data_IF_778415406897
#
_entry.id   IF_778415406897
#
_cell.length_a   1.000
_cell.length_b   1.000
_cell.length_c   1.000
_cell.angle_alpha   90.00
_cell.angle_beta   90.00
_cell.angle_gamma   90.00
#
_symmetry.space_group_name_H-M   'P 1'
#
loop_
_entity.id
_entity.type
_entity.pdbx_description
1 polymer ?
#
# COMPACT_ATOMS: atom_id res chain seq x y z
N UNK A 1 2.27 -49.81 51.48
CA UNK A 1 2.39 -49.99 50.19
C UNK A 1 1.53 -48.92 48.94
N UNK A 2 1.48 -47.53 49.06
CA UNK A 2 0.57 -47.15 48.31
C UNK A 2 1.01 -45.56 47.98
N UNK A 3 2.13 -45.41 48.46
CA UNK A 3 2.75 -44.17 47.93
C UNK A 3 3.20 -44.45 46.90
N UNK A 4 4.30 -45.43 47.05
CA UNK A 4 5.04 -45.96 45.47
C UNK A 4 3.76 -45.94 44.09
N UNK A 5 2.98 -46.06 44.06
CA UNK A 5 1.69 -46.36 43.18
C UNK A 5 1.39 -44.48 42.54
N UNK A 6 1.30 -43.77 43.85
CA UNK A 6 0.96 -42.58 43.80
C UNK A 6 1.98 -41.70 43.03
N UNK A 7 3.04 -41.97 42.93
CA UNK A 7 4.10 -41.29 42.41
C UNK A 7 4.33 -42.06 41.05
N UNK A 8 4.51 -43.51 40.51
CA UNK A 8 4.06 -44.01 39.52
C UNK A 8 3.26 -43.47 38.40
N UNK A 9 1.81 -43.17 39.17
CA UNK A 9 0.81 -42.35 38.20
C UNK A 9 0.97 -41.01 38.04
N UNK A 10 1.38 -40.37 38.84
CA UNK A 10 1.72 -39.30 38.77
C UNK A 10 2.96 -39.09 37.46
N UNK A 11 3.63 -39.63 37.74
CA UNK A 11 5.17 -39.61 36.07
C UNK A 11 4.05 -40.44 34.88
N UNK A 12 3.27 -41.10 35.10
CA UNK A 12 2.41 -41.90 34.01
C UNK A 12 2.04 -40.70 33.31
N UNK A 13 0.72 -40.04 34.39
CA UNK A 13 0.01 -38.91 33.96
C UNK A 13 1.03 -37.82 32.90
N UNK A 14 2.19 -37.33 33.99
CA UNK A 14 3.14 -36.37 33.61
C UNK A 14 3.86 -36.99 32.03
N UNK A 15 3.57 -37.89 31.75
CA UNK A 15 4.75 -38.23 30.63
C UNK A 15 3.39 -38.39 29.53
N UNK A 16 2.20 -39.39 29.45
CA UNK A 16 0.72 -38.84 28.45
C UNK A 16 0.60 -37.62 28.50
N UNK A 17 0.42 -36.88 29.43
CA UNK A 17 0.47 -35.36 29.03
C UNK A 17 1.37 -34.40 28.32
N UNK A 18 2.84 -34.66 28.56
CA UNK A 18 3.98 -34.38 27.93
C UNK A 18 3.82 -34.56 26.04
N UNK A 19 3.72 -36.38 26.14
CA UNK A 19 3.63 -36.86 24.90
C UNK A 19 2.24 -36.42 24.09
N UNK A 20 1.29 -35.98 24.58
CA UNK A 20 0.48 -35.21 24.33
C UNK A 20 0.34 -34.16 23.64
N UNK A 21 0.94 -33.22 24.25
CA UNK A 21 1.50 -31.76 23.92
C UNK A 21 2.52 -31.84 22.80
N UNK A 22 3.36 -32.73 22.88
CA UNK A 22 4.63 -33.03 21.73
C UNK A 22 3.76 -33.50 20.42
N UNK A 23 2.37 -34.73 20.77
CA UNK A 23 1.94 -34.97 19.48
C UNK A 23 1.17 -34.00 18.97
N UNK A 24 0.83 -33.30 19.66
CA UNK A 24 -0.01 -32.06 19.34
C UNK A 24 1.07 -30.63 18.46
N UNK A 25 2.34 -30.76 19.12
CA UNK A 25 3.11 -29.71 18.59
C UNK A 25 3.84 -30.24 17.13
N UNK A 26 3.64 -31.83 17.38
CA UNK A 26 3.87 -32.57 15.93
C UNK A 26 2.80 -32.56 14.85
N UNK A 27 1.79 -32.54 15.35
CA UNK A 27 0.30 -32.27 14.43
C UNK A 27 0.34 -31.03 14.05
N UNK A 28 0.41 -29.85 14.79
CA UNK A 28 0.75 -28.69 14.17
C UNK A 28 1.76 -28.44 13.15
N UNK A 29 2.83 -29.15 13.57
CA UNK A 29 3.92 -29.23 12.55
C UNK A 29 3.36 -29.64 11.26
N UNK A 30 2.80 -31.20 11.21
CA UNK A 30 2.19 -31.78 10.32
C UNK A 30 1.04 -31.54 9.27
N UNK A 31 0.19 -30.77 10.32
CA UNK A 31 -0.45 -29.94 9.30
C UNK A 31 0.16 -28.69 8.41
N UNK A 32 1.25 -28.64 8.46
CA UNK A 32 2.40 -27.97 7.41
C UNK A 32 2.99 -28.82 6.43
N UNK A 33 2.42 -30.12 6.53
CA UNK A 33 2.88 -31.34 5.48
C UNK A 33 1.90 -31.95 5.50
N UNK A 34 0.66 -32.03 4.96
CA UNK A 34 -0.04 -33.05 4.08
C UNK A 34 -0.23 -32.59 2.91
N UNK A 35 1.18 -33.04 2.20
CA UNK A 35 0.84 -33.17 0.70
C UNK A 35 -0.47 -34.26 0.31
N UNK A 36 -1.60 -33.58 0.02
CA UNK A 36 -2.44 -34.07 -0.73
C UNK A 36 -2.03 -33.64 -2.17
N UNK A 37 -2.17 -34.82 -3.26
CA UNK A 37 -1.95 -34.09 -4.48
C UNK A 37 -3.28 -33.57 -4.98
N UNK A 38 -3.62 -32.26 -4.15
CA UNK A 38 -4.40 -31.40 -5.23
C UNK A 38 -2.78 -30.94 -6.18
N UNK A 39 -3.58 -30.13 -7.49
CA UNK A 39 -2.81 -29.45 -8.03
C UNK A 39 -2.74 -28.44 -7.20
N UNK A 40 -1.45 -28.22 -6.58
CA UNK A 40 -0.92 -26.61 -6.39
C UNK A 40 -0.91 -26.17 -7.17
N UNK A 41 -2.13 -24.88 -7.43
CA UNK A 41 -2.44 -23.93 -8.26
C UNK A 41 -1.12 -23.01 -7.52
N UNK A 42 -0.02 -22.75 -7.79
CA UNK A 42 0.67 -21.69 -7.16
C UNK A 42 0.02 -20.27 -7.78
N UNK A 43 -1.32 -19.86 -6.71
CA UNK A 43 -1.61 -18.24 -7.13
C UNK A 43 -0.64 -17.55 -7.60
N UNK A 44 -1.11 -16.91 -9.14
CA UNK A 44 0.04 -16.12 -9.61
C UNK A 44 -0.16 -15.06 -8.80
N UNK A 45 0.88 -13.73 -8.78
CA UNK A 45 0.51 -12.96 -8.24
C UNK A 45 -0.20 -11.79 -8.55
N UNK A 46 -0.60 -12.62 -10.37
CA UNK A 46 -1.90 -11.32 -10.44
C UNK A 46 -2.95 -11.78 -9.98
N UNK A 47 -3.31 -13.01 -9.62
CA UNK A 47 -4.61 -13.19 -9.18
C UNK A 47 -4.79 -12.73 -7.36
N UNK A 48 -3.23 -13.17 -6.75
CA UNK A 48 -3.25 -12.50 -5.28
C UNK A 48 -3.72 -11.16 -5.67
N UNK A 49 -2.91 -10.65 -5.89
CA UNK A 49 -3.06 -8.51 -6.40
C UNK A 49 -4.66 -8.60 -6.58
N UNK A 50 -5.57 -9.22 -7.76
CA UNK A 50 -6.80 -9.16 -8.28
C UNK A 50 -7.40 -9.54 -6.67
N UNK A 51 -7.57 -10.57 -5.47
CA UNK A 51 -7.66 -10.49 -4.44
C UNK A 51 -7.69 -9.27 -3.58
N UNK A 52 -6.22 -8.69 -3.78
CA UNK A 52 -6.63 -7.66 -2.58
C UNK A 52 -6.75 -6.72 -3.15
N UNK A 53 -7.03 -6.05 -4.69
CA UNK A 53 -8.09 -5.37 -5.07
C UNK A 53 -9.77 -5.41 -4.84
N UNK A 54 -9.89 -6.52 -5.27
CA UNK A 54 -11.44 -7.28 -4.49
C UNK A 54 -11.37 -6.58 -3.32
N UNK A 55 -10.69 -6.80 -2.07
CA UNK A 55 -11.00 -6.63 -0.99
C UNK A 55 -10.90 -5.01 -0.78
N UNK A 56 -10.42 -4.61 -1.06
CA UNK A 56 -10.08 -2.84 -1.35
C UNK A 56 -11.36 -2.18 -1.53
N UNK A 57 -12.00 -2.88 -2.56
CA UNK A 57 -13.01 -2.38 -3.42
C UNK A 57 -14.18 -2.71 -2.38
N UNK A 58 -14.30 -3.69 -1.45
CA UNK A 58 -14.98 -3.69 -0.76
C UNK A 58 -15.08 -3.37 0.98
N UNK A 59 -14.23 -2.41 0.71
CA UNK A 59 -13.78 -1.82 2.05
C UNK A 59 -15.39 -0.43 2.49
N UNK A 60 -15.41 0.15 1.52
CA UNK A 60 -16.58 1.09 1.05
C UNK A 60 -18.00 0.58 1.57
N UNK A 61 -18.25 -0.81 1.40
CA UNK A 61 -19.16 -1.44 2.02
C UNK A 61 -18.90 -2.14 2.73
N UNK A 62 -17.95 -2.46 3.98
CA UNK A 62 -18.02 -2.84 4.92
C UNK A 62 -17.72 -2.04 6.04
N UNK A 63 -17.38 -0.84 5.52
CA UNK A 63 -16.96 0.14 6.44
C UNK A 63 -17.64 1.64 6.68
N UNK A 64 -18.28 1.58 5.33
CA UNK A 64 -19.09 2.86 4.92
C UNK A 64 -18.30 3.93 4.88
N UNK A 65 -18.68 5.40 4.40
CA UNK A 65 -17.81 6.40 4.35
C UNK A 65 -17.15 6.89 5.44
N UNK A 66 -15.88 6.10 6.11
CA UNK A 66 -15.60 6.54 7.14
C UNK A 66 -15.23 8.18 7.23
N UNK A 67 -14.29 8.76 6.51
CA UNK A 67 -13.46 9.83 6.08
C UNK A 67 -14.68 10.81 6.21
N UNK A 68 -15.58 10.66 6.05
CA UNK A 68 -17.39 11.90 6.23
C UNK A 68 -17.14 12.02 7.80
N UNK A 69 -16.49 11.24 8.81
CA UNK A 69 -16.75 11.33 10.10
C UNK A 69 -15.58 11.82 11.34
N UNK A 70 -14.40 12.22 10.29
CA UNK A 70 -13.12 12.47 10.69
C UNK A 70 -12.23 11.00 11.16
N UNK A 71 -12.03 10.15 9.33
CA UNK A 71 -11.26 9.38 9.71
C UNK A 71 -9.71 9.08 9.68
N UNK A 72 -9.27 7.90 9.78
CA UNK A 72 -7.56 7.75 9.54
C UNK A 72 -7.02 7.49 8.79
N UNK A 73 -5.89 7.64 8.43
CA UNK A 73 -5.15 7.13 7.06
C UNK A 73 -4.02 5.48 7.48
N UNK A 74 -4.72 5.17 6.18
CA UNK A 74 -4.12 3.63 6.37
C UNK A 74 -2.68 3.42 7.03
N UNK A 75 -1.71 4.96 7.75
CA UNK A 75 -0.88 4.42 8.36
C UNK A 75 -0.74 5.22 9.60
N UNK A 76 -2.54 5.32 10.10
CA UNK A 76 -2.69 5.55 11.96
C UNK A 76 -2.36 6.89 12.27
N UNK A 77 -2.01 7.70 11.09
CA UNK A 77 -2.19 9.08 11.22
C UNK A 77 -3.66 9.77 11.15
N UNK A 78 -4.25 10.22 12.14
CA UNK A 78 -5.47 11.38 12.24
C UNK A 78 -6.00 12.00 10.13
N UNK A 79 -6.90 12.40 9.67
CA UNK A 79 -7.04 13.10 8.60
C UNK A 79 -6.55 14.50 9.13
N UNK A 80 -6.93 14.88 10.38
CA UNK A 80 -7.02 16.30 10.95
C UNK A 80 -5.54 16.19 11.53
N UNK A 81 -4.65 15.53 11.11
CA UNK A 81 -3.36 15.40 11.65
C UNK A 81 -2.52 15.72 10.48
N UNK A 82 -3.36 15.53 8.84
CA UNK A 82 -2.62 15.78 7.91
C UNK A 82 -2.93 17.10 6.76
N UNK A 83 -4.16 17.38 7.21
CA UNK A 83 -4.78 18.34 6.26
C UNK A 83 -5.70 19.48 7.12
N UNK A 84 -5.44 20.64 6.41
CA UNK A 84 -6.96 21.68 7.16
C UNK A 84 -7.14 21.98 6.31
N UNK A 85 -7.93 23.12 6.58
CA UNK A 85 -8.91 24.10 5.75
C UNK A 85 -8.35 25.57 5.71
N UNK A 86 -7.29 26.13 4.76
CA UNK A 86 -6.72 27.14 4.58
C UNK A 86 -7.54 27.85 3.03
N UNK A 87 -8.38 28.78 3.51
CA UNK A 87 -8.89 30.16 2.68
C UNK A 87 -9.88 28.90 1.77
N UNK A 88 -10.83 28.04 2.95
CA UNK A 88 -12.03 27.45 2.28
C UNK A 88 -11.54 26.16 1.57
N UNK A 89 -10.21 26.17 1.15
CA UNK A 89 -10.09 24.47 0.64
C UNK A 89 -8.94 23.76 1.07
N UNK A 90 -8.88 22.23 1.06
CA UNK A 90 -8.20 21.54 1.66
C UNK A 90 -6.21 22.24 1.11
N UNK A 91 -5.94 22.37 2.47
CA UNK A 91 -4.49 22.33 2.43
C UNK A 91 -3.52 20.76 3.29
N UNK A 92 -2.69 20.86 3.07
CA UNK A 92 -1.73 20.02 3.63
C UNK A 92 -0.96 20.77 4.81
N UNK A 93 -0.69 20.00 6.10
CA UNK A 93 -0.42 19.96 7.36
C UNK A 93 1.07 19.17 7.14
N UNK A 94 2.19 19.77 7.23
CA UNK A 94 3.53 19.63 6.80
C UNK A 94 4.48 19.45 8.45
N UNK A 95 4.30 18.22 8.50
CA UNK A 95 5.37 17.89 9.84
C UNK A 95 6.60 17.22 9.47
N UNK A 96 7.29 18.20 10.30
CA UNK A 96 8.75 17.43 9.72
C UNK A 96 9.38 15.89 10.24
N UNK A 97 9.69 15.28 9.49
CA UNK A 97 9.95 13.83 9.82
C UNK A 97 11.43 13.99 10.53
N UNK A 98 11.73 13.21 12.01
CA UNK A 98 12.64 13.34 12.31
C UNK A 98 12.96 11.78 13.43
N UNK A 99 13.63 10.58 12.65
CA UNK A 99 14.79 10.80 11.52
C UNK A 99 13.54 11.27 10.34
N UNK A 100 14.54 11.58 9.13
CA UNK A 100 13.44 11.45 8.04
C UNK A 100 13.50 9.97 6.98
N UNK A 101 12.09 9.96 6.98
CA UNK A 101 11.51 8.95 6.30
C UNK A 101 12.25 8.38 5.04
N UNK A 102 12.41 7.05 4.65
CA UNK A 102 13.59 6.95 3.15
C UNK A 102 12.67 5.93 2.57
N UNK A 103 12.42 5.94 1.51
CA UNK A 103 11.28 5.17 0.66
C UNK A 103 12.16 5.20 -0.96
N UNK A 104 11.83 4.17 -0.84
CA UNK A 104 11.70 3.66 -2.58
C UNK A 104 10.62 3.06 -3.52
N UNK A 105 10.41 3.91 -4.09
CA UNK A 105 9.23 4.11 -5.42
C UNK A 105 8.80 3.75 -6.42
N UNK A 106 8.37 3.68 -7.29
CA UNK A 106 8.16 3.16 -8.51
C UNK A 106 7.71 4.90 -9.14
N UNK A 107 8.10 5.76 -9.91
CA UNK A 107 7.42 6.88 -10.21
C UNK A 107 6.87 6.00 -11.77
N UNK A 108 5.35 7.33 -11.87
CA UNK A 108 4.33 7.29 -13.04
C UNK A 108 5.01 8.79 -13.50
N UNK A 109 5.39 8.33 -14.82
CA UNK A 109 6.08 9.48 -15.46
C UNK A 109 4.42 10.47 -15.74
N UNK A 110 4.73 12.02 -16.16
CA UNK A 110 4.04 12.70 -16.20
C UNK A 110 2.99 12.72 -17.42
N UNK A 111 4.02 11.75 -18.75
CA UNK A 111 3.18 11.83 -19.85
C UNK A 111 1.85 10.99 -19.14
N UNK A 112 1.66 10.16 -18.69
CA UNK A 112 0.63 9.13 -17.95
C UNK A 112 -0.18 9.37 -16.90
N UNK A 113 0.48 10.39 -15.87
CA UNK A 113 0.00 11.03 -14.50
C UNK A 113 -1.40 11.69 -14.86
N UNK A 114 -0.19 12.37 -15.73
CA UNK A 114 -1.58 14.18 -16.42
C UNK A 114 -2.83 13.75 -16.88
N UNK A 115 -2.96 12.92 -17.55
CA UNK A 115 -4.03 12.37 -18.42
C UNK A 115 -4.95 11.56 -17.87
N UNK A 116 -4.36 10.68 -16.28
CA UNK A 116 -5.50 10.45 -15.44
C UNK A 116 -6.27 12.05 -14.41
N UNK A 117 -5.58 12.44 -13.87
CA UNK A 117 -5.51 13.54 -13.77
C UNK A 117 -6.83 14.57 -14.14
N UNK A 118 -6.44 14.50 -15.71
CA UNK A 118 -7.20 15.35 -16.52
C UNK A 118 -9.01 14.71 -16.58
N UNK A 119 -8.70 13.30 -16.79
CA UNK A 119 -9.94 12.51 -16.36
C UNK A 119 -10.79 12.62 -15.04
N UNK A 120 -10.10 12.69 -14.43
CA UNK A 120 -10.55 12.64 -12.70
C UNK A 120 -11.32 13.67 -12.35
N UNK A 121 -11.00 15.25 -12.63
CA UNK A 121 -11.52 16.08 -12.06
C UNK A 121 -12.36 16.88 -12.35
N UNK A 122 -13.00 16.35 -14.12
CA UNK A 122 -14.19 16.48 -14.39
C UNK A 122 -15.40 16.08 -13.97
N UNK A 123 -15.30 14.49 -13.31
CA UNK A 123 -15.75 13.71 -12.51
C UNK A 123 -16.45 14.16 -11.14
N UNK A 124 -15.28 14.51 -10.55
CA UNK A 124 -15.03 14.82 -8.71
C UNK A 124 -15.56 16.27 -8.81
N UNK A 125 -14.60 16.99 -9.38
CA UNK A 125 -14.64 18.52 -9.06
C UNK A 125 -16.21 19.02 -8.53
N UNK A 126 -17.05 18.90 -9.50
CA UNK A 126 -18.89 19.09 -9.14
C UNK A 126 -19.25 18.58 -7.97
N UNK A 127 -18.58 17.57 -7.30
CA UNK A 127 -19.04 17.28 -6.00
C UNK A 127 -17.91 17.56 -4.75
N UNK A 128 -16.96 17.80 -5.32
CA UNK A 128 -15.77 17.90 -3.90
C UNK A 128 -14.69 19.03 -3.88
N UNK A 129 -14.82 19.38 -5.10
CA UNK A 129 -13.91 21.27 -5.65
C UNK A 129 -13.01 21.69 -4.45
N UNK A 130 -13.72 21.69 -2.89
CA UNK A 130 -13.08 22.47 -2.04
C UNK A 130 -12.73 21.79 -0.68
N UNK A 131 -13.12 20.08 -0.38
CA UNK A 131 -12.90 18.67 0.32
C UNK A 131 -12.10 18.12 -0.77
N UNK A 132 -11.61 17.77 -1.76
CA UNK A 132 -10.72 17.19 -2.07
C UNK A 132 -9.47 17.45 -2.36
N UNK A 133 -7.86 16.40 -1.88
CA UNK A 133 -7.00 16.85 -2.09
C UNK A 133 -6.55 16.16 -3.59
N UNK A 134 -6.10 16.51 -4.22
CA UNK A 134 -5.81 15.97 -5.71
C UNK A 134 -3.75 15.37 -5.20
N UNK A 135 -3.61 14.30 -5.66
CA UNK A 135 -2.36 14.10 -6.00
C UNK A 135 -1.60 14.68 -6.51
N UNK A 136 -0.29 15.70 -6.65
CA UNK A 136 0.68 16.20 -7.15
C UNK A 136 0.58 14.86 -8.40
N UNK A 137 0.27 14.98 -9.76
CA UNK A 137 0.93 14.40 -10.87
C UNK A 137 1.94 14.23 -11.38
N UNK A 138 2.75 15.13 -10.55
CA UNK A 138 4.70 15.44 -10.85
C UNK A 138 4.59 14.34 -9.49
N UNK A 139 4.10 13.54 -9.04
CA UNK A 139 4.64 12.67 -7.56
C UNK A 139 3.93 11.76 -7.88
N UNK A 140 3.14 10.96 -8.77
CA UNK A 140 2.59 9.78 -8.81
C UNK A 140 3.56 8.74 -8.49
N UNK A 141 3.22 7.98 -8.03
CA UNK A 141 4.01 6.78 -7.56
C UNK A 141 3.54 5.20 -6.97
N UNK A 142 4.04 4.80 -7.31
CA UNK A 142 3.65 3.08 -6.28
C UNK A 142 4.60 2.81 -5.23
N UNK A 143 4.04 2.54 -4.12
CA UNK A 143 5.29 2.06 -2.73
C UNK A 143 5.95 1.13 -3.14
N UNK A 144 7.08 0.94 -3.11
CA UNK A 144 7.72 -0.39 -3.58
C UNK A 144 8.55 -0.46 -2.02
N UNK A 145 9.12 -0.02 -0.80
CA UNK A 145 10.30 -0.57 0.02
C UNK A 145 10.25 0.64 1.01
N UNK A 146 10.19 0.68 1.92
CA UNK A 146 10.99 1.42 2.60
C UNK A 146 12.18 1.28 3.78
N UNK A 147 13.15 2.01 3.52
CA UNK A 147 14.64 1.85 4.36
C UNK A 147 14.35 2.41 5.34
N UNK A 148 13.28 3.29 5.90
CA UNK A 148 13.08 4.06 7.51
C UNK A 148 11.24 4.13 7.10
N UNK A 149 10.75 4.36 7.76
CA UNK A 149 8.78 4.74 8.09
C UNK A 149 8.87 5.74 9.49
N UNK A 150 8.05 6.28 9.39
CA UNK A 150 7.55 7.20 10.75
C UNK A 150 7.09 6.39 11.58
N UNK A 151 6.55 5.06 11.58
CA UNK A 151 6.16 4.17 13.13
C UNK A 151 7.48 3.54 13.33
N UNK A 152 8.25 3.69 12.85
CA UNK A 152 9.61 2.28 12.74
C UNK A 152 10.64 3.03 12.21
N UNK A 153 11.02 4.26 13.25
CA UNK A 153 12.53 5.20 12.31
C UNK A 153 14.00 3.98 12.28
N UNK A 154 14.28 4.83 11.21
CA UNK A 154 15.67 3.87 11.05
C UNK A 154 16.54 4.93 10.90
N UNK A 155 17.09 5.77 11.87
CA UNK A 155 18.16 6.75 11.68
C UNK A 155 18.91 6.39 10.54
N UNK A 156 20.05 7.55 9.93
CA UNK A 156 21.22 7.32 8.74
C UNK A 156 22.28 8.32 9.30
N UNK A 157 23.76 8.16 8.46
CA UNK A 157 24.11 8.95 8.28
C UNK A 157 24.34 9.20 7.37
N UNK A 158 24.68 10.47 6.88
CA UNK A 158 24.94 10.52 5.37
C UNK A 158 26.00 9.58 4.85
N UNK A 159 26.98 8.99 5.04
CA UNK A 159 27.26 7.98 4.32
C UNK A 159 26.58 6.60 4.09
N UNK A 160 25.74 6.49 5.34
CA UNK A 160 24.59 5.39 4.82
C UNK A 160 23.48 5.41 4.18
N UNK A 161 22.98 6.74 3.82
CA UNK A 161 22.28 6.90 3.34
C UNK A 161 23.31 7.02 1.72
N UNK A 162 24.05 7.20 1.61
CA UNK A 162 24.86 7.27 -0.07
C UNK A 162 25.04 5.80 -0.54
N UNK A 163 25.53 4.88 0.47
CA UNK A 163 25.29 3.57 0.74
C UNK A 163 24.06 2.75 0.30
N UNK A 164 23.08 3.22 1.02
CA UNK A 164 21.65 2.89 0.47
C UNK A 164 21.01 3.07 -0.57
N UNK A 165 21.61 4.30 -1.27
CA UNK A 165 21.03 4.96 -2.47
C UNK A 165 22.02 4.25 -3.49
N UNK A 166 23.41 3.74 -3.23
CA UNK A 166 24.24 2.87 -4.25
C UNK A 166 23.61 1.79 -4.46
N UNK A 167 23.11 1.59 -3.48
CA UNK A 167 22.75 -0.49 -3.29
C UNK A 167 21.43 -0.77 -4.17
N UNK A 168 20.79 0.23 -3.90
CA UNK A 168 19.40 0.76 -4.84
C UNK A 168 19.34 0.93 -6.05
N UNK A 169 20.46 1.97 -6.64
CA UNK A 169 21.24 1.64 -7.81
C UNK A 169 21.38 0.34 -8.36
N UNK A 170 22.18 0.13 -7.85
CA UNK A 170 22.19 -1.66 -8.14
C UNK A 170 21.36 -2.34 -8.46
N UNK A 171 20.71 -2.80 -7.65
CA UNK A 171 19.01 -3.10 -7.88
C UNK A 171 18.30 -2.71 -9.27
N UNK A 172 18.46 -1.65 -9.67
CA UNK A 172 17.54 -0.76 -10.49
C UNK A 172 18.16 -1.61 -11.80
N UNK A 173 19.44 -1.59 -11.92
CA UNK A 173 20.10 -2.28 -13.40
C UNK A 173 19.68 -3.94 -13.43
N UNK A 174 18.91 -4.87 -12.43
CA UNK A 174 18.75 -5.91 -12.51
C UNK A 174 17.41 -5.97 -12.55
N UNK A 175 16.35 -4.81 -12.45
CA UNK A 175 14.94 -4.51 -13.07
C UNK A 175 14.37 -4.29 -13.89
N UNK A 176 13.44 -5.22 -14.88
CA UNK A 176 13.40 -4.54 -16.05
C UNK A 176 12.10 -3.64 -15.66
N UNK A 177 11.85 -2.74 -16.96
CA UNK A 177 10.90 -1.58 -16.87
C UNK A 177 9.62 -1.90 -16.91
N UNK A 178 8.63 -1.99 -16.65
CA UNK A 178 7.13 -2.62 -15.84
C UNK A 178 6.06 -1.89 -17.21
N UNK A 179 5.48 -2.91 -17.74
CA UNK A 179 4.67 -2.46 -18.69
C UNK A 179 3.08 -2.81 -18.06
N UNK A 180 2.36 -2.01 -17.42
CA UNK A 180 1.35 -2.09 -16.66
C UNK A 180 -0.02 -1.71 -17.04
N UNK A 181 -1.09 -2.11 -16.73
CA UNK A 181 -2.39 -1.19 -17.04
C UNK A 181 -3.15 -1.32 -15.81
N UNK A 182 -4.19 -0.44 -15.93
CA UNK A 182 -5.13 0.16 -14.54
C UNK A 182 -6.22 -0.63 -14.92
N UNK A 183 -5.93 -1.35 -13.53
CA UNK A 183 -7.43 -2.98 -13.94
C UNK A 183 -8.83 -2.03 -13.50
N UNK A 184 -8.36 -1.20 -11.66
CA UNK A 184 -9.77 -0.65 -11.54
C UNK A 184 -9.40 0.42 -10.83
N UNK A 185 -10.09 1.92 -10.72
CA UNK A 185 -10.25 2.38 -9.54
C UNK A 185 -10.91 2.45 -8.20
N UNK A 186 -10.52 2.21 -7.07
CA UNK A 186 -11.52 1.62 -5.56
C UNK A 186 -11.26 3.48 -4.88
N UNK A 187 -12.22 3.70 -4.30
CA UNK A 187 -12.48 4.42 -2.84
C UNK A 187 -12.45 3.79 -1.95
N UNK A 188 -11.89 3.92 -0.85
CA UNK A 188 -11.77 3.33 0.26
C UNK A 188 -12.42 3.68 1.31
N UNK A 189 -12.96 3.46 2.48
CA UNK A 189 -13.48 3.79 3.64
C UNK A 189 -12.79 5.03 4.08
N UNK A 190 -11.42 5.53 3.89
CA UNK A 190 -10.52 6.49 4.30
C UNK A 190 -10.56 7.86 3.25
N UNK A 191 -11.17 7.24 2.49
CA UNK A 191 -11.63 8.47 1.38
C UNK A 191 -10.53 8.41 0.92
N UNK A 192 -9.45 7.55 0.33
CA UNK A 192 -8.58 7.26 -0.86
C UNK A 192 -8.74 6.72 -1.79
N UNK A 193 -8.80 7.59 -3.09
CA UNK A 193 -8.96 7.49 -4.59
C UNK A 193 -7.53 6.53 -4.97
N UNK A 194 -7.79 5.47 -5.39
CA UNK A 194 -6.48 4.68 -5.32
C UNK A 194 -6.69 4.14 -7.13
N UNK A 195 -5.56 4.12 -8.11
CA UNK A 195 -5.60 3.15 -9.21
C UNK A 195 -4.59 1.78 -8.57
N UNK A 196 -5.77 0.63 -8.69
CA UNK A 196 -4.93 -0.27 -8.63
C UNK A 196 -4.70 -0.94 -10.17
N UNK A 197 -3.62 -1.74 -10.33
CA UNK A 197 -3.03 -1.69 -11.60
C UNK A 197 -2.58 -2.77 -11.56
N UNK A 198 -2.54 -3.79 -12.55
CA UNK A 198 -1.40 -5.17 -13.08
C UNK A 198 -0.14 -4.79 -13.40
N UNK A 199 0.57 -6.03 -13.74
CA UNK A 199 1.31 -6.01 -14.22
C UNK A 199 1.24 -6.86 -15.71
N UNK A 200 1.63 -6.38 -16.65
CA UNK A 200 1.59 -6.99 -18.00
C UNK A 200 2.97 -7.80 -18.49
N UNK A 201 3.71 -7.08 -18.29
CA UNK A 201 5.17 -7.37 -18.43
C UNK A 201 6.29 -6.72 -17.41
N UNK A 202 7.65 -6.96 -17.54
CA UNK A 202 8.34 -6.47 -16.25
C UNK A 202 8.89 -7.05 -15.28
N UNK A 203 9.34 -6.38 -14.48
CA UNK A 203 9.56 -7.18 -13.04
C UNK A 203 8.13 -7.09 -11.94
N UNK A 204 8.05 -7.73 -11.59
CA UNK A 204 6.64 -7.61 -10.51
C UNK A 204 7.13 -7.01 -9.06
N UNK A 205 5.93 -6.54 -8.93
CA UNK A 205 6.26 -5.41 -7.15
C UNK A 205 7.08 -6.61 -6.57
N UNK A 206 6.53 -7.96 -6.42
CA UNK A 206 7.14 -8.49 -5.35
C UNK A 206 8.42 -9.35 -5.67
N UNK A 207 9.44 -9.14 -7.12
CA UNK A 207 10.45 -9.43 -7.37
C UNK A 207 10.83 -7.75 -6.86
N UNK A 208 10.63 -7.02 -7.09
CA UNK A 208 11.46 -5.47 -6.55
C UNK A 208 11.69 -5.58 -5.44
N UNK A 209 10.27 -5.73 -4.76
CA UNK A 209 10.19 -5.43 -2.94
C UNK A 209 11.42 -6.85 -2.78
N UNK A 210 11.33 -7.84 -3.09
CA UNK A 210 12.48 -8.90 -2.58
C UNK A 210 14.27 -8.60 -2.69
N UNK A 211 14.17 -7.63 -3.71
CA UNK A 211 15.90 -7.41 -4.26
C UNK A 211 16.29 -5.95 -3.27
N UNK A 212 14.96 -5.16 -2.83
CA UNK A 212 15.15 -3.92 -2.21
C UNK A 212 15.56 -4.80 -0.73
N UNK A 213 14.70 -5.23 -0.30
CA UNK A 213 14.75 -6.00 1.37
C UNK A 213 16.09 -6.78 1.44
N UNK A 214 16.64 -7.44 0.30
CA UNK A 214 18.14 -8.03 0.46
C UNK A 214 19.12 -6.69 0.34
N UNK A 215 18.91 -5.99 -0.57
CA UNK A 215 19.96 -4.52 -0.84
C UNK A 215 19.53 -3.98 0.59
N UNK A 216 18.78 -3.36 1.38
CA UNK A 216 18.64 -2.79 2.63
C UNK A 216 18.47 -3.64 3.75
N UNK A 217 19.32 -4.20 4.09
CA UNK A 217 19.74 -4.71 5.39
C UNK A 217 18.99 -4.34 6.82
N UNK A 218 18.83 -3.12 7.11
CA UNK A 218 18.29 -2.02 8.12
C UNK A 218 17.06 -2.23 7.77
N UNK A 219 16.66 -2.04 6.85
CA UNK A 219 14.80 -2.07 6.77
C UNK A 219 14.21 -2.50 7.81
N UNK A 220 12.88 -1.59 8.10
CA UNK A 220 12.40 -2.46 9.07
C UNK A 220 11.77 -3.79 9.00
N UNK A 221 11.59 -4.56 9.35
CA UNK A 221 11.42 -6.09 8.70
C UNK A 221 9.88 -5.72 8.04
N UNK A 222 8.83 -4.64 9.32
CA UNK A 222 7.18 -4.92 8.86
C UNK A 222 7.51 -4.05 7.77
N UNK A 223 6.70 -4.38 6.81
CA UNK A 223 6.89 -3.20 5.55
C UNK A 223 5.19 -2.62 6.07
N UNK A 224 4.72 -1.93 5.33
CA UNK A 224 3.50 -1.30 5.59
C UNK A 224 2.56 -1.45 4.47
N UNK A 225 2.57 -2.82 3.51
CA UNK A 225 1.65 -2.95 2.50
C UNK A 225 2.03 -4.67 2.21
N UNK A 226 1.16 -5.55 1.56
CA UNK A 226 1.44 -6.26 1.07
C UNK A 226 2.27 -6.40 -0.31
N UNK A 227 2.93 -7.82 -0.82
CA UNK A 227 3.84 -7.37 -1.10
C UNK A 227 3.78 -7.59 -3.11
N UNK A 228 2.55 -7.77 -2.95
CA UNK A 228 1.44 -7.84 -4.41
C UNK A 228 1.31 -6.74 -5.05
N UNK A 229 1.30 -5.69 -4.33
CA UNK A 229 0.06 -4.61 -4.16
C UNK A 229 1.30 -3.58 -4.87
N UNK A 230 0.40 -2.89 -6.43
CA UNK A 230 0.69 -2.11 -7.02
C UNK A 230 -0.45 -1.17 -7.01
N UNK A 231 -0.47 0.42 -6.68
CA UNK A 231 -1.49 1.13 -6.30
C UNK A 231 -0.87 2.34 -6.66
N UNK A 232 -1.61 3.80 -7.29
CA UNK A 232 -1.01 4.89 -6.92
C UNK A 232 -2.42 5.22 -6.39
N UNK A 233 -2.31 6.40 -5.36
CA UNK A 233 -3.26 7.35 -4.83
C UNK A 233 -3.58 8.61 -5.81
N UNK A 234 -4.29 8.63 -6.40
CA UNK A 234 -5.00 9.41 -7.41
C UNK A 234 -5.57 11.00 -6.33
N UNK A 235 -6.30 10.65 -4.96
CA UNK A 235 -6.78 12.13 -4.82
C UNK A 235 -7.48 11.92 -3.30
N UNK A 236 -7.32 11.96 -2.30
CA UNK A 236 -8.22 12.29 -1.10
C UNK A 236 -9.59 12.80 -1.35
N UNK A 237 -10.91 12.32 -0.90
CA UNK A 237 -11.74 13.27 -0.13
C UNK A 237 -11.71 13.05 1.34
N UNK A 238 -11.82 14.24 1.64
CA UNK A 238 -11.83 15.12 2.86
C UNK A 238 -13.26 15.59 3.39
N UNK A 239 -14.25 15.44 2.74
CA UNK A 239 -15.73 16.15 2.93
C UNK A 239 -16.73 14.78 2.52
N UNK A 240 -18.04 16.18 2.70
CA UNK A 240 -19.26 15.73 2.23
C UNK A 240 -19.03 16.14 0.63
N UNK A 241 -20.14 15.59 -0.47
CA UNK A 241 -19.87 15.89 -1.75
C UNK A 241 -20.79 17.30 -1.73
N UNK A 242 -21.10 18.05 -2.26
CA UNK A 242 -22.07 19.28 -3.11
C UNK A 242 -23.49 18.95 -2.84
N UNK A 243 -23.57 17.25 -2.91
CA UNK A 243 -25.21 17.07 -3.67
C UNK A 243 -26.44 17.34 -1.98
N UNK A 244 -27.60 17.25 -2.66
CA UNK A 244 -28.61 17.45 -2.06
C UNK A 244 -28.80 17.06 -1.00
N UNK A 245 -28.58 17.38 0.62
CA UNK A 245 -29.28 16.73 2.10
C UNK A 245 -29.82 15.81 2.19
N UNK A 246 -30.33 15.52 1.02
CA UNK A 246 -31.75 14.31 1.12
C UNK A 246 -31.39 13.33 0.58
N UNK A 247 -30.46 12.95 -0.46
CA UNK A 247 -29.87 12.06 -1.24
C UNK A 247 -28.65 11.37 -0.19
N UNK A 248 -28.13 11.77 0.68
CA UNK A 248 -27.07 11.66 1.54
C UNK A 248 -27.12 11.60 3.13
N UNK A 249 -28.68 11.38 3.34
CA UNK A 249 -28.78 11.07 4.43
C UNK A 249 -28.29 10.02 5.31
N UNK A 250 -28.28 8.42 4.98
CA UNK A 250 -27.95 7.06 5.38
C UNK A 250 -26.80 6.93 4.62
N UNK A 251 -26.10 6.27 5.51
CA UNK A 251 -25.10 5.26 4.82
C UNK A 251 -25.51 4.50 3.44
N UNK A 252 -26.54 4.09 3.28
CA UNK A 252 -26.48 3.27 1.88
C UNK A 252 -26.63 4.24 0.98
N UNK A 253 -27.20 5.28 1.00
CA UNK A 253 -27.06 6.02 -0.04
C UNK A 253 -25.91 6.55 -0.48
N UNK A 254 -25.25 7.06 0.87
CA UNK A 254 -23.72 7.19 0.58
C UNK A 254 -23.54 6.39 -0.07
N UNK A 255 -23.10 5.45 0.23
CA UNK A 255 -22.89 4.63 -0.17
C UNK A 255 -22.63 4.06 -1.95
N UNK A 256 -23.94 4.12 -2.22
CA UNK A 256 -24.72 3.89 -3.77
C UNK A 256 -23.96 5.41 -4.42
N UNK A 257 -23.99 6.60 -3.59
CA UNK A 257 -23.38 7.19 -4.87
C UNK A 257 -21.85 7.27 -4.69
N UNK A 258 -21.31 6.96 -4.02
CA UNK A 258 -19.66 6.85 -4.00
C UNK A 258 -19.40 5.94 -5.48
N UNK A 259 -19.91 4.26 -5.03
CA UNK A 259 -20.12 3.19 -6.10
C UNK A 259 -20.31 4.15 -7.49
N UNK A 260 -21.56 5.32 -7.87
CA UNK A 260 -21.48 5.39 -8.86
C UNK A 260 -20.44 6.25 -9.46
N UNK A 261 -19.59 7.25 -8.89
CA UNK A 261 -18.64 8.21 -9.02
C UNK A 261 -17.64 6.72 -9.36
N UNK A 262 -16.83 6.01 -8.70
CA UNK A 262 -15.78 4.94 -8.93
C UNK A 262 -16.32 4.36 -10.20
N UNK A 263 -17.78 4.16 -10.37
CA UNK A 263 -18.05 3.55 -11.83
C UNK A 263 -17.60 4.16 -12.91
N UNK A 264 -18.34 5.57 -13.00
CA UNK A 264 -17.51 6.79 -14.02
C UNK A 264 -16.38 6.32 -14.14
N UNK A 265 -15.63 6.50 -12.86
CA UNK A 265 -13.71 6.79 -13.00
C UNK A 265 -13.45 5.49 -14.25
N UNK A 266 -14.32 4.00 -13.69
CA UNK A 266 -13.77 3.00 -13.87
C UNK A 266 -13.85 2.85 -16.00
N UNK A 267 -15.31 3.55 -15.80
CA UNK A 267 -15.60 3.31 -17.71
C UNK A 267 -14.79 4.26 -18.24
N UNK A 268 -14.17 5.14 -17.81
CA UNK A 268 -12.90 6.41 -18.68
C UNK A 268 -11.19 6.17 -18.39
N UNK A 269 -11.35 5.24 -17.11
CA UNK A 269 -9.53 4.96 -16.92
C UNK A 269 -9.43 3.63 -17.26
N UNK A 270 -10.16 2.42 -16.66
CA UNK A 270 -10.37 1.33 -17.25
C UNK A 270 -9.39 0.63 -18.13
N UNK A 271 -8.29 0.16 -17.89
CA UNK A 271 -7.35 -0.08 -19.33
C UNK A 271 -5.99 0.74 -19.93
N UNK A 272 -6.19 1.76 -18.86
CA UNK A 272 -5.01 2.86 -19.49
C UNK A 272 -4.10 2.10 -18.98
N UNK A 273 -3.31 1.80 -19.85
CA UNK A 273 -1.69 1.19 -20.25
C UNK A 273 -0.41 2.82 -19.65
N UNK A 274 0.18 2.12 -18.83
CA UNK A 274 1.46 2.87 -18.87
C UNK A 274 2.99 2.30 -18.70
N UNK A 275 4.25 2.92 -19.03
CA UNK A 275 5.35 1.33 -18.84
C UNK A 275 6.04 2.53 -17.62
N UNK A 276 6.55 1.82 -16.57
CA UNK A 276 7.53 2.57 -15.18
C UNK A 276 8.82 1.85 -15.94
N UNK A 277 9.56 2.89 -16.15
CA UNK A 277 10.95 2.57 -16.49
C UNK A 277 11.91 3.35 -15.03
N UNK A 278 11.52 3.71 -14.25
CA UNK A 278 12.22 4.83 -12.61
C UNK A 278 11.88 4.36 -11.71
N UNK A 279 12.63 3.89 -10.39
CA UNK A 279 12.63 4.05 -9.22
C UNK A 279 13.73 5.14 -8.52
N UNK A 280 12.47 5.27 -7.76
CA UNK A 280 13.36 6.87 -6.94
C UNK A 280 13.67 6.34 -5.64
N UNK A 281 14.90 6.57 -5.04
CA UNK A 281 15.24 6.82 -3.64
C UNK A 281 15.01 8.30 -3.37
N UNK A 282 14.01 7.90 -2.14
CA UNK A 282 13.66 9.57 -1.90
C UNK A 282 14.01 9.54 -0.03
N UNK A 283 13.98 10.51 0.11
CA UNK A 283 14.41 11.00 1.90
C UNK A 283 13.46 12.12 1.73
N UNK A 284 11.97 11.32 2.66
CA UNK A 284 11.31 12.41 3.02
C UNK A 284 11.49 13.56 4.45
N UNK A 285 11.49 14.59 4.44
CA UNK A 285 12.27 15.51 5.78
C UNK A 285 10.64 16.12 5.99
N UNK A 286 9.78 15.96 5.58
CA UNK A 286 8.01 16.19 6.42
C UNK A 286 7.56 14.54 6.03
N UNK A 287 6.51 14.24 6.94
CA UNK A 287 5.63 13.08 7.04
C UNK A 287 4.69 12.96 6.21
N UNK A 288 5.12 12.28 5.63
CA UNK A 288 4.29 12.15 3.78
C UNK A 288 4.78 12.80 2.89
N UNK A 289 5.93 13.21 3.13
CA UNK A 289 6.08 14.53 1.87
C UNK A 289 5.93 14.20 0.35
N UNK A 290 5.69 12.81 0.06
CA UNK A 290 5.44 12.15 -1.42
C UNK A 290 3.94 12.42 -1.76
N UNK A 291 2.83 12.62 -1.01
CA UNK A 291 1.88 12.54 -0.67
C UNK A 291 1.44 13.89 -1.03
N UNK A 292 2.26 14.56 0.10
CA UNK A 292 1.42 16.13 0.69
C UNK A 292 2.09 17.10 -0.07
N UNK A 293 2.64 16.76 -0.83
CA UNK A 293 3.95 17.57 -1.09
C UNK A 293 4.85 18.69 -0.37
N UNK A 294 5.74 17.50 0.56
CA UNK A 294 6.54 18.57 1.45
C UNK A 294 7.98 18.11 1.15
N UNK A 295 8.86 18.52 1.73
CA UNK A 295 9.93 19.09 1.58
C UNK A 295 10.80 17.22 1.39
N UNK A 296 11.49 17.15 0.08
CA UNK A 296 12.25 15.86 -0.42
C UNK A 296 13.33 15.89 -0.79
N UNK A 297 14.50 15.07 -0.89
CA UNK A 297 15.28 14.93 -1.69
C UNK A 297 15.35 13.32 -2.47
N UNK A 298 15.13 13.74 -3.39
CA UNK A 298 14.97 12.50 -4.44
C UNK A 298 16.37 11.59 -5.65
N UNK A 299 16.72 11.04 -5.66
CA UNK A 299 17.61 9.95 -6.27
C UNK A 299 16.75 9.25 -7.83
N UNK A 300 17.04 9.74 -8.30
CA UNK A 300 16.34 9.34 -9.56
C UNK A 300 17.17 7.56 -10.31
N UNK A 301 16.49 6.60 -10.67
CA UNK A 301 17.41 5.53 -11.13
C UNK A 301 16.44 4.90 -12.31
N UNK A 302 16.74 4.64 -13.43
CA UNK A 302 16.28 3.88 -14.64
C UNK A 302 16.50 2.41 -14.30
N UNK A 303 15.66 1.69 -14.88
CA UNK A 303 15.29 0.50 -14.89
C UNK A 303 15.85 0.08 -16.20
N UNK A 304 17.10 -0.70 -16.05
CA UNK A 304 17.33 -1.39 -17.05
C UNK A 304 17.98 -2.84 -16.81
N UNK A 305 17.07 -4.04 -16.83
CA UNK A 305 17.76 -5.22 -17.40
C UNK A 305 18.89 -5.58 -18.30
N UNK A 306 19.52 -6.13 -17.96
CA UNK A 306 20.38 -6.96 -19.59
C UNK A 306 19.75 -7.68 -19.80
N UNK A 307 19.21 -7.42 -21.44
CA UNK A 307 18.82 -9.04 -22.20
C UNK A 307 19.78 -9.21 -22.03
N UNK A 308 19.92 -10.79 -21.38
CA UNK A 308 20.69 -11.72 -21.32
C UNK A 308 20.24 -12.80 -22.64
#
# INVERSE_FOLDING_TARGET
>A
MNRSKTVAFLWLFSALFFYSLFQMALRNSDSSHNYTSASDSTVSNKEQRSALYDRMARDLDQHGPLFLKHGHTSQSLSLSDIFTIKDGSVAPILKAANPPVRANVLHLSTQYSVPITEALKPILDPYFDKVIWFQNSSLYHFSMFHASHHISPVPATQDEIEAEAAAVRAVTQELCPLKIVLDRVVLTSTGVLLGCWQVISGSDPITIRAKLRTALPRAPEKQLYDAAILHTSFARLLGHPKASSTVLSNTGDQVHFFHGLVDRLNNELRGFEAVVSELWYVEEFDVLALALNGRMKMRRFQLGCSRN
#
